data_IF_593150746028
#
_entry.id   IF_593150746028
#
_cell.length_a   1.000
_cell.length_b   1.000
_cell.length_c   1.000
_cell.angle_alpha   90.00
_cell.angle_beta   90.00
_cell.angle_gamma   90.00
#
_symmetry.space_group_name_H-M   'P 1'
#
loop_
_entity.id
_entity.type
_entity.pdbx_description
1 polymer ?
#
# COMPACT_ATOMS: atom_id res chain seq x y z
N UNK A 1 0.13 -28.22 37.42
CA UNK A 1 -0.26 -25.92 37.31
C UNK A 1 1.14 -25.47 36.62
N UNK A 2 0.61 -25.22 35.54
CA UNK A 2 1.15 -24.32 35.02
C UNK A 2 0.64 -23.17 33.49
N UNK A 3 0.00 -22.74 33.74
CA UNK A 3 -0.68 -21.77 32.68
C UNK A 3 -0.11 -21.26 31.73
N UNK A 4 0.27 -21.24 31.17
CA UNK A 4 1.10 -20.44 29.61
C UNK A 4 0.12 -19.13 29.91
N UNK A 5 0.67 -17.87 30.18
CA UNK A 5 0.16 -16.93 29.73
C UNK A 5 -0.05 -16.46 28.36
N UNK A 6 -0.69 -16.34 27.38
CA UNK A 6 -0.66 -16.01 26.17
C UNK A 6 -0.80 -14.57 26.72
N UNK A 7 0.33 -13.55 26.34
CA UNK A 7 0.33 -12.30 26.03
C UNK A 7 -1.03 -11.65 25.34
N UNK A 8 -1.30 -11.13 25.27
CA UNK A 8 -2.63 -10.59 24.19
C UNK A 8 -1.38 -9.47 23.76
N UNK A 9 -1.46 -8.73 22.56
CA UNK A 9 -0.63 -8.35 21.90
C UNK A 9 -1.06 -6.98 22.74
N UNK A 10 -0.16 -5.93 23.18
CA UNK A 10 -0.52 -4.84 23.39
C UNK A 10 -0.87 -3.64 22.45
N UNK A 11 -1.94 -3.28 22.39
CA UNK A 11 -2.69 -2.34 21.60
C UNK A 11 -2.23 -1.06 21.93
N UNK A 12 -1.38 -0.74 20.57
CA UNK A 12 -1.01 0.83 20.43
C UNK A 12 -1.59 1.66 20.26
N UNK A 13 -2.22 2.58 21.25
CA UNK A 13 -3.02 3.57 21.31
C UNK A 13 -2.58 4.57 20.46
N UNK A 14 -2.84 4.66 18.68
CA UNK A 14 -2.42 5.70 18.31
C UNK A 14 -3.50 6.74 18.10
N UNK A 15 -2.47 7.97 18.65
CA UNK A 15 -3.58 9.04 18.44
C UNK A 15 -3.17 9.50 16.80
N UNK A 16 -4.81 10.17 16.88
CA UNK A 16 -4.64 11.32 14.95
C UNK A 16 -5.26 12.41 15.53
N UNK A 17 -4.81 13.34 14.81
CA UNK A 17 -4.83 14.59 14.75
C UNK A 17 -5.21 15.07 13.25
N UNK A 18 -6.72 15.62 13.13
CA UNK A 18 -6.96 15.72 11.87
C UNK A 18 -8.09 17.10 11.93
N UNK A 19 -7.40 17.58 10.32
CA UNK A 19 -8.60 19.13 10.41
C UNK A 19 -10.15 18.63 10.13
N UNK A 20 -10.57 19.78 11.03
CA UNK A 20 -11.68 19.93 11.26
C UNK A 20 -12.98 19.77 9.59
N UNK A 21 -12.79 20.26 8.88
CA UNK A 21 -13.01 19.71 7.33
C UNK A 21 -12.61 18.38 6.89
N UNK A 22 -12.09 17.30 7.14
CA UNK A 22 -11.59 16.24 6.37
C UNK A 22 -13.02 15.56 6.26
N UNK A 23 -13.96 14.96 7.05
CA UNK A 23 -14.99 14.51 6.81
C UNK A 23 -15.76 15.13 5.99
N UNK A 24 -16.28 16.17 5.62
CA UNK A 24 -16.61 16.73 4.51
C UNK A 24 -16.05 16.71 2.95
N UNK A 25 -14.49 17.13 3.05
CA UNK A 25 -13.44 16.69 2.40
C UNK A 25 -13.97 15.23 1.37
N UNK A 26 -13.72 14.33 1.90
CA UNK A 26 -13.89 12.74 2.20
C UNK A 26 -15.02 12.77 1.26
N UNK A 27 -16.56 13.13 2.15
CA UNK A 27 -17.59 12.97 1.23
C UNK A 27 -17.59 13.62 0.36
N UNK A 28 -16.92 14.56 -0.33
CA UNK A 28 -16.99 15.66 -1.58
C UNK A 28 -16.12 14.43 -2.65
N UNK A 29 -15.01 14.29 -1.90
CA UNK A 29 -14.41 13.36 -2.97
C UNK A 29 -15.09 12.37 -3.79
N UNK A 30 -16.11 11.75 -2.36
CA UNK A 30 -16.07 10.41 -2.60
C UNK A 30 -15.56 9.09 -2.34
N UNK A 31 -14.33 9.51 -1.01
CA UNK A 31 -12.96 8.27 -1.36
C UNK A 31 -12.56 7.86 -0.33
N UNK A 32 -11.93 6.99 -0.19
CA UNK A 32 -10.87 6.84 0.74
C UNK A 32 -9.23 6.93 0.75
N UNK A 33 -8.53 7.61 2.18
CA UNK A 33 -7.31 8.12 1.45
C UNK A 33 -6.72 6.88 1.97
N UNK A 34 -5.75 6.00 0.92
CA UNK A 34 -4.60 4.73 1.54
C UNK A 34 -3.22 5.12 1.69
N UNK A 35 -2.37 4.97 3.04
CA UNK A 35 -1.35 5.52 2.97
C UNK A 35 -0.36 4.36 3.36
N UNK A 36 1.24 4.26 2.90
CA UNK A 36 1.57 3.94 3.68
C UNK A 36 2.37 4.62 4.61
N UNK A 37 3.08 3.81 5.62
CA UNK A 37 3.93 4.47 6.54
C UNK A 37 5.03 3.62 7.05
N UNK A 38 6.33 3.76 6.77
CA UNK A 38 7.23 3.22 6.80
C UNK A 38 7.68 3.03 7.81
N UNK A 39 8.09 4.07 8.60
CA UNK A 39 8.59 3.69 10.24
C UNK A 39 7.47 2.93 11.44
N UNK A 40 6.38 2.95 11.06
CA UNK A 40 5.35 2.57 11.96
C UNK A 40 4.66 1.24 11.41
N UNK A 41 5.58 0.93 10.26
CA UNK A 41 5.06 -0.43 9.54
C UNK A 41 3.54 -1.01 9.38
N UNK A 42 2.59 0.33 8.16
CA UNK A 42 1.71 0.53 8.28
C UNK A 42 0.92 0.83 6.83
N UNK A 43 -0.17 0.04 6.59
CA UNK A 43 -1.17 0.50 5.45
C UNK A 43 -1.69 1.34 6.64
N UNK A 44 -2.57 2.32 6.37
CA UNK A 44 -3.84 3.24 7.02
C UNK A 44 -4.99 3.45 6.11
N UNK A 45 -5.83 3.30 6.48
CA UNK A 45 -7.03 3.19 5.42
C UNK A 45 -7.69 4.62 6.60
N UNK A 46 -8.16 5.91 5.80
CA UNK A 46 -8.77 6.98 6.16
C UNK A 46 -9.82 7.50 5.56
N UNK A 47 -11.09 7.35 6.13
CA UNK A 47 -12.54 7.75 5.28
C UNK A 47 -13.38 8.17 6.23
N UNK A 48 -14.60 8.08 6.16
CA UNK A 48 -15.78 8.54 6.97
C UNK A 48 -16.59 7.93 6.85
N UNK A 49 -17.33 7.70 7.59
CA UNK A 49 -18.60 6.67 8.61
C UNK A 49 -19.74 7.14 9.06
N UNK A 50 -20.30 7.59 8.87
CA UNK A 50 -21.78 8.12 9.53
C UNK A 50 -21.51 9.56 10.38
N UNK A 51 -21.09 10.52 8.77
CA UNK A 51 -20.64 11.45 9.46
C UNK A 51 -19.10 11.52 10.33
N UNK A 52 -18.31 10.51 10.22
CA UNK A 52 -17.20 10.78 11.45
C UNK A 52 -16.13 10.34 10.92
N UNK A 53 -14.88 10.89 11.12
CA UNK A 53 -13.36 10.40 10.28
C UNK A 53 -13.30 8.75 10.97
N UNK A 54 -13.10 8.05 9.78
CA UNK A 54 -12.95 6.54 10.52
C UNK A 54 -11.28 6.40 9.90
N UNK A 55 -10.62 6.00 10.69
CA UNK A 55 -8.98 5.78 10.90
C UNK A 55 -8.86 4.06 10.89
N UNK A 56 -8.98 3.09 10.27
CA UNK A 56 -8.43 1.74 10.34
C UNK A 56 -6.44 1.50 9.42
N UNK A 57 -5.87 0.25 10.08
CA UNK A 57 -4.57 0.34 9.83
C UNK A 57 -4.31 -1.38 9.61
N UNK A 58 -3.60 -1.79 8.86
CA UNK A 58 -2.71 -3.18 9.11
C UNK A 58 -1.26 -3.28 9.40
N UNK A 59 -0.94 -3.69 9.52
CA UNK A 59 0.73 -3.82 10.23
C UNK A 59 1.24 -4.79 8.87
N UNK A 60 2.46 -4.41 8.01
CA UNK A 60 2.75 -4.91 7.41
C UNK A 60 4.75 -4.74 7.31
N UNK A 61 5.63 -5.27 6.84
CA UNK A 61 7.04 -5.24 6.95
C UNK A 61 7.17 -4.04 5.82
N UNK A 62 7.94 -2.72 6.31
CA UNK A 62 8.80 -2.19 5.35
C UNK A 62 7.38 -1.33 4.13
N UNK A 63 6.23 -0.89 4.87
CA UNK A 63 5.46 -0.28 3.71
C UNK A 63 5.70 0.98 2.87
N UNK A 64 6.10 0.62 1.54
CA UNK A 64 6.51 2.00 0.99
C UNK A 64 5.75 2.15 -0.09
N UNK A 65 6.31 1.72 -1.57
CA UNK A 65 5.09 2.93 -2.65
C UNK A 65 3.96 1.36 -2.89
N UNK A 66 3.28 2.33 -3.49
CA UNK A 66 1.61 1.73 -3.49
C UNK A 66 1.12 2.44 -4.52
N UNK A 67 0.77 1.49 -5.81
CA UNK A 67 -0.98 2.06 -6.61
C UNK A 67 -1.93 1.19 -6.65
N UNK A 68 -2.91 2.21 -7.00
CA UNK A 68 -4.27 1.58 -7.23
C UNK A 68 -4.64 2.11 -8.37
N UNK A 69 -5.34 0.90 -8.99
CA UNK A 69 -6.33 1.10 -10.20
C UNK A 69 -7.57 -0.09 -10.35
N UNK A 70 -8.48 0.13 -10.68
CA UNK A 70 -9.37 -0.55 -11.55
C UNK A 70 -10.23 -1.50 -10.20
N UNK A 71 -10.11 -1.16 -9.06
CA UNK A 71 -10.16 -2.51 -7.91
C UNK A 71 -9.02 -3.27 -6.81
N UNK A 72 -8.13 -2.81 -7.75
CA UNK A 72 -6.64 -3.65 -7.03
C UNK A 72 -5.91 -2.63 -6.76
N UNK A 73 -5.19 -2.81 -5.53
CA UNK A 73 -4.33 -2.10 -5.03
C UNK A 73 -2.71 -2.89 -5.47
N UNK A 74 -1.40 -2.53 -5.73
CA UNK A 74 -0.21 -3.23 -5.54
C UNK A 74 0.64 -2.12 -3.92
N UNK A 75 1.24 -2.60 -3.50
CA UNK A 75 2.23 -2.37 -2.93
C UNK A 75 3.36 -2.85 -2.44
N UNK A 76 4.50 -2.14 -2.07
CA UNK A 76 5.47 -2.33 -1.90
C UNK A 76 5.97 -2.79 -0.36
N UNK A 77 5.84 -4.40 -0.21
CA UNK A 77 5.90 -4.58 1.30
C UNK A 77 7.14 -5.58 1.39
N UNK A 78 8.24 -4.69 2.60
CA UNK A 78 9.53 -5.81 2.63
C UNK A 78 10.08 -6.47 1.52
N UNK A 79 10.02 -7.69 1.39
CA UNK A 79 10.74 -8.53 0.23
C UNK A 79 9.90 -8.33 -0.91
N UNK A 80 8.44 -7.97 -1.12
CA UNK A 80 7.65 -8.61 -2.43
C UNK A 80 6.49 -7.38 -2.54
N UNK A 81 5.96 -7.27 -3.55
CA UNK A 81 4.94 -6.74 -4.31
C UNK A 81 3.46 -7.47 -3.88
N UNK A 82 2.62 -7.20 -3.43
CA UNK A 82 1.81 -7.89 -2.82
C UNK A 82 0.71 -6.97 -3.57
N UNK A 83 -0.52 -7.88 -4.04
CA UNK A 83 -1.73 -7.12 -5.19
C UNK A 83 -2.78 -7.87 -4.22
N UNK A 84 -3.43 -6.56 -4.06
CA UNK A 84 -4.70 -6.94 -3.15
C UNK A 84 -5.88 -6.18 -4.37
N UNK A 85 -7.57 -7.42 -3.84
CA UNK A 85 -8.41 -6.85 -5.50
C UNK A 85 -9.44 -6.90 -4.18
N UNK A 86 -10.42 -6.01 -4.60
CA UNK A 86 -11.87 -5.47 -3.94
C UNK A 86 -13.00 -6.75 -4.25
N UNK A 87 -13.10 -7.62 -3.01
CA UNK A 87 -14.37 -8.48 -2.78
C UNK A 87 -15.69 -8.17 -2.34
N UNK A 88 -16.59 -7.61 -3.42
CA UNK A 88 -17.67 -6.57 -2.62
C UNK A 88 -18.60 -7.66 -2.21
N UNK A 89 -18.88 -8.59 -2.55
CA UNK A 89 -19.85 -9.96 -2.08
C UNK A 89 -19.21 -10.22 -0.82
N UNK A 90 -17.97 -9.82 -0.23
CA UNK A 90 -17.93 -10.23 1.41
C UNK A 90 -18.40 -9.29 2.52
N UNK A 91 -17.99 -7.75 2.12
CA UNK A 91 -18.95 -7.04 2.47
C UNK A 91 -20.07 -6.95 3.18
N UNK A 92 -21.14 -7.74 2.07
CA UNK A 92 -22.47 -7.37 2.68
C UNK A 92 -22.71 -9.05 4.09
N UNK A 93 -21.51 -9.98 4.00
CA UNK A 93 -21.98 -11.08 5.05
C UNK A 93 -21.34 -10.79 6.41
N UNK A 94 -19.99 -8.98 6.87
CA UNK A 94 -19.69 -8.93 7.68
C UNK A 94 -21.01 -8.84 8.63
N UNK A 95 -20.43 -9.68 9.94
CA UNK A 95 -21.75 -10.27 11.13
C UNK A 95 -21.57 -8.87 11.78
N UNK A 96 -20.54 -7.90 11.92
CA UNK A 96 -20.26 -7.35 13.31
C UNK A 96 -21.28 -5.63 13.05
N UNK A 97 -22.51 -5.87 11.98
CA UNK A 97 -23.30 -4.85 11.85
C UNK A 97 -23.09 -3.39 11.33
N UNK A 98 -21.67 -3.52 10.77
CA UNK A 98 -20.73 -2.27 10.04
C UNK A 98 -21.22 -2.79 8.89
N UNK A 99 -20.99 -1.26 7.88
CA UNK A 99 -20.95 -1.05 6.44
C UNK A 99 -19.85 -0.82 5.72
N UNK A 100 -19.81 -1.54 5.13
CA UNK A 100 -18.26 -1.87 4.13
C UNK A 100 -18.12 -1.91 2.97
N UNK A 101 -17.62 -0.81 2.11
CA UNK A 101 -17.69 -0.88 0.93
C UNK A 101 -17.29 -1.73 -0.06
N UNK A 102 -15.64 -1.42 0.56
CA UNK A 102 -14.68 -2.82 0.13
C UNK A 102 -14.34 -3.57 0.97
N UNK A 103 -13.82 -4.58 0.27
CA UNK A 103 -13.26 -5.67 1.42
C UNK A 103 -11.55 -6.18 0.38
N UNK A 104 -10.74 -5.83 0.85
CA UNK A 104 -9.48 -6.00 0.08
C UNK A 104 -8.07 -7.12 0.35
N UNK A 105 -8.85 -8.28 -0.18
CA UNK A 105 -7.65 -9.72 -0.15
C UNK A 105 -6.99 -10.13 -1.10
N UNK A 106 -5.47 -10.21 -0.39
CA UNK A 106 -4.39 -10.58 -1.08
C UNK A 106 -4.76 -11.30 -2.50
N UNK A 107 -4.29 -11.25 -3.47
CA UNK A 107 -4.35 -12.35 -4.87
C UNK A 107 -3.70 -12.88 -5.31
N UNK A 108 -1.96 -12.04 -5.19
CA UNK A 108 -1.08 -12.26 -5.90
C UNK A 108 0.06 -11.54 -4.55
N UNK A 109 1.00 -12.48 -4.69
CA UNK A 109 2.44 -12.18 -4.04
C UNK A 109 3.84 -12.42 -5.02
N UNK A 110 4.50 -11.31 -5.31
CA UNK A 110 5.71 -11.60 -6.39
C UNK A 110 6.54 -11.08 -5.32
N UNK A 111 7.57 -11.89 -5.05
CA UNK A 111 9.19 -11.96 -4.07
C UNK A 111 10.11 -10.98 -4.71
N UNK A 112 10.45 -10.05 -4.67
CA UNK A 112 11.64 -9.10 -5.24
C UNK A 112 12.98 -9.36 -4.37
N UNK A 113 12.74 -10.28 -3.20
CA UNK A 113 14.39 -9.88 -2.63
C UNK A 113 14.26 -8.08 -1.74
N UNK A 114 15.05 -8.17 -1.30
CA UNK A 114 15.40 -6.51 -0.77
C UNK A 114 15.62 -5.75 -1.89
N UNK A 115 14.73 -4.95 -2.36
CA UNK A 115 15.12 -3.89 -3.17
C UNK A 115 14.20 -2.43 -3.19
N UNK A 116 13.75 -1.93 -1.79
CA UNK A 116 13.46 -0.84 -1.15
C UNK A 116 12.53 -0.37 -2.33
N UNK A 117 11.16 -0.78 -2.56
CA UNK A 117 10.07 -0.48 -3.68
C UNK A 117 9.39 0.87 -2.87
N UNK A 118 9.73 2.11 -3.73
CA UNK A 118 9.78 3.61 -3.04
C UNK A 118 7.92 4.14 -3.88
N UNK A 119 7.98 3.75 -5.65
CA UNK A 119 6.75 3.97 -5.43
C UNK A 119 6.60 3.15 -7.29
N UNK A 120 5.35 2.48 -7.74
CA UNK A 120 4.91 1.91 -8.49
C UNK A 120 3.37 2.50 -9.55
N UNK A 121 3.84 1.59 -10.47
CA UNK A 121 2.62 2.10 -11.83
C UNK A 121 2.07 0.76 -12.66
N UNK A 122 1.07 1.12 -13.03
CA UNK A 122 0.28 -0.03 -13.72
C UNK A 122 0.11 0.59 -14.66
N UNK A 123 0.65 0.11 -15.85
CA UNK A 123 -0.07 0.98 -16.97
C UNK A 123 1.11 -0.14 -18.45
N UNK A 124 0.16 -0.19 -19.79
CA UNK A 124 0.31 -1.11 -20.61
C UNK A 124 0.53 -2.16 -20.38
N UNK A 125 -0.52 -2.88 -19.08
CA UNK A 125 -0.89 -4.49 -18.57
C UNK A 125 0.48 -4.84 -18.36
N UNK A 126 1.34 -3.90 -17.30
CA UNK A 126 2.52 -4.48 -16.65
C UNK A 126 2.82 -3.29 -15.49
N UNK A 127 3.43 -3.89 -14.38
CA UNK A 127 3.80 -2.98 -13.02
C UNK A 127 5.26 -2.54 -13.29
N UNK A 128 4.96 -1.34 -13.28
CA UNK A 128 6.72 -0.42 -13.48
C UNK A 128 6.84 -0.54 -11.83
N UNK A 129 7.98 -0.55 -10.97
CA UNK A 129 8.48 0.08 -9.66
C UNK A 129 9.41 0.72 -9.83
N UNK A 130 9.92 1.67 -8.88
CA UNK A 130 11.34 1.80 -8.39
C UNK A 130 12.13 0.52 -7.63
N UNK A 131 13.21 0.66 -7.91
CA UNK A 131 13.87 -0.26 -7.27
C UNK A 131 15.27 0.66 -6.78
N UNK A 132 14.36 1.09 -5.37
CA UNK A 132 15.63 2.25 -4.95
C UNK A 132 17.36 1.58 -4.57
N UNK A 133 17.21 0.33 -4.56
CA UNK A 133 18.62 -0.10 -3.73
C UNK A 133 19.15 -0.97 -5.16
N UNK A 134 19.12 -0.40 -6.35
CA UNK A 134 19.68 -0.86 -7.27
C UNK A 134 19.81 0.54 -8.24
N UNK A 135 18.60 1.23 -7.73
CA UNK A 135 18.75 2.83 -8.37
C UNK A 135 18.08 3.08 -9.64
N UNK A 136 17.17 2.10 -9.83
CA UNK A 136 16.48 1.60 -11.35
C UNK A 136 15.01 1.68 -11.37
N UNK A 137 14.27 1.84 -12.21
CA UNK A 137 13.00 1.23 -12.89
C UNK A 137 13.10 -0.03 -12.90
N UNK A 138 12.16 -0.50 -12.65
CA UNK A 138 11.77 -2.35 -12.75
C UNK A 138 10.59 -2.33 -13.55
N UNK A 139 10.26 -3.83 -13.93
CA UNK A 139 9.18 -4.37 -14.32
C UNK A 139 9.71 -6.27 -13.41
N UNK A 140 7.93 -6.06 -13.34
CA UNK A 140 8.56 -7.80 -12.50
C UNK A 140 8.47 -8.79 -13.52
N UNK A 141 9.87 -9.86 -12.95
CA UNK A 141 10.34 -10.69 -13.68
C UNK A 141 10.41 -12.28 -12.63
N UNK A 142 9.60 -13.26 -13.25
CA UNK A 142 9.97 -14.68 -13.20
C UNK A 142 10.90 -15.17 -12.42
N UNK A 143 11.59 -15.20 -13.14
CA UNK A 143 13.30 -15.66 -13.20
C UNK A 143 14.36 -15.09 -12.58
N UNK A 144 14.05 -14.14 -12.55
CA UNK A 144 14.68 -13.00 -12.05
C UNK A 144 15.08 -12.14 -10.80
N UNK A 145 13.58 -12.17 -10.30
CA UNK A 145 12.31 -11.31 -9.24
C UNK A 145 11.95 -9.89 -10.04
N UNK A 146 12.96 -8.93 -10.88
CA UNK A 146 12.97 -7.99 -11.17
C UNK A 146 13.81 -7.69 -12.50
N UNK A 147 13.22 -7.05 -13.64
CA UNK A 147 14.37 -7.00 -14.96
C UNK A 147 13.83 -5.47 -14.89
N UNK A 148 15.53 -4.61 -14.88
CA UNK A 148 15.26 -3.17 -14.96
C UNK A 148 15.09 -2.28 -16.57
N UNK A 149 14.87 -1.79 -16.29
CA UNK A 149 14.54 -1.56 -18.07
C UNK A 149 15.06 0.34 -18.17
N UNK A 150 15.41 1.01 -16.84
CA UNK A 150 15.59 2.36 -16.88
C UNK A 150 16.69 2.61 -15.84
N UNK A 151 17.80 3.05 -16.17
CA UNK A 151 18.91 3.79 -14.16
C UNK A 151 19.35 4.71 -15.28
N UNK A 152 19.68 5.66 -14.11
CA UNK A 152 19.83 7.18 -14.78
C UNK A 152 21.40 6.82 -15.39
N UNK A 153 21.68 7.77 -16.36
CA UNK A 153 23.38 7.87 -17.18
C UNK A 153 24.27 7.82 -16.61
N UNK A 154 24.32 8.29 -15.21
CA UNK A 154 25.74 8.11 -14.18
C UNK A 154 26.15 6.85 -13.59
N UNK A 155 24.72 6.08 -13.24
CA UNK A 155 25.04 4.53 -13.21
C UNK A 155 25.58 3.98 -14.14
N UNK A 156 26.89 3.14 -13.95
CA UNK A 156 27.48 2.70 -14.49
C UNK A 156 27.02 1.28 -14.41
N UNK A 157 26.60 0.34 -13.20
CA UNK A 157 26.83 -0.52 -12.51
C UNK A 157 25.57 -0.73 -11.77
N UNK A 158 24.56 -1.34 -12.29
CA UNK A 158 23.54 -1.74 -10.88
C UNK A 158 24.26 -3.15 -10.19
N UNK A 159 23.95 -2.31 -8.75
CA UNK A 159 24.67 -2.84 -7.38
C UNK A 159 23.47 -2.24 -6.57
N UNK A 160 23.27 -3.16 -5.23
CA UNK A 160 22.34 -3.14 -4.16
C UNK A 160 22.65 -1.82 -3.47
N UNK A 161 23.33 -0.89 -3.54
CA UNK A 161 23.90 -0.09 -2.84
C UNK A 161 23.39 1.54 -2.98
N UNK A 162 22.06 1.76 -3.16
CA UNK A 162 21.27 2.96 -3.55
C UNK A 162 22.51 3.98 -3.83
N UNK A 163 22.80 3.93 -5.18
CA UNK A 163 23.82 4.96 -6.16
C UNK A 163 23.29 6.60 -5.92
N UNK A 164 21.71 6.18 -6.36
CA UNK A 164 20.32 7.41 -6.78
C UNK A 164 19.37 7.12 -5.88
N UNK A 165 18.55 7.65 -5.01
CA UNK A 165 17.81 7.01 -4.01
C UNK A 165 16.46 7.52 -4.88
N UNK A 166 15.99 6.82 -5.81
CA UNK A 166 14.59 7.38 -6.78
C UNK A 166 13.53 7.02 -5.51
N UNK A 167 12.27 7.99 -5.88
CA UNK A 167 11.57 7.90 -4.91
C UNK A 167 10.42 8.00 -5.52
N UNK A 168 9.85 8.75 -6.63
CA UNK A 168 8.72 9.22 -7.16
C UNK A 168 8.80 8.63 -8.68
N UNK A 169 7.58 8.14 -9.10
CA UNK A 169 7.56 8.24 -10.37
C UNK A 169 6.21 9.12 -10.49
N UNK A 170 6.21 9.71 -12.00
CA UNK A 170 5.24 10.76 -12.26
C UNK A 170 4.45 10.42 -12.13
N UNK A 171 3.17 10.70 -11.16
CA UNK A 171 2.19 10.75 -10.91
C UNK A 171 1.33 10.87 -9.35
N UNK A 172 0.57 11.69 -9.30
CA UNK A 172 -0.23 11.88 -7.56
C UNK A 172 -0.16 11.19 -6.83
N UNK A 173 -0.10 11.24 -5.25
CA UNK A 173 -0.77 10.60 -4.39
C UNK A 173 -1.86 9.35 -4.42
N UNK A 174 -1.95 8.21 -4.17
CA UNK A 174 -2.93 7.79 -4.11
C UNK A 174 -3.89 7.54 -3.50
N UNK A 175 -5.31 8.31 -4.40
CA UNK A 175 -6.28 8.76 -3.65
C UNK A 175 -7.17 8.01 -4.19
N UNK A 176 -7.93 6.20 -3.54
CA UNK A 176 -8.45 5.90 -4.03
C UNK A 176 -9.84 6.29 -3.87
N UNK A 177 -10.36 6.82 -5.00
CA UNK A 177 -11.87 7.24 -5.19
C UNK A 177 -13.09 5.82 -5.13
N UNK A 178 -13.65 5.17 -4.09
CA UNK A 178 -15.03 4.57 -4.28
C UNK A 178 -16.63 5.73 -4.58
N UNK A 179 -16.62 5.13 -5.51
CA UNK A 179 -17.98 5.89 -6.18
C UNK A 179 -19.12 5.16 -5.47
N UNK A 180 -19.53 5.64 -3.93
CA UNK A 180 -20.64 5.15 -3.35
C UNK A 180 -21.94 5.69 -4.03
N UNK A 181 -22.86 5.11 -4.71
CA UNK A 181 -24.43 5.37 -4.60
C UNK A 181 -24.67 4.34 -3.21
#
# INVERSE_FOLDING_TARGET
MSQQKTDKPKEQNINFTYSANIVEFLKQIKSTIVMTTYQSGKIMLMGQHNNQFDIRYKEFARPMGMYAKGGKIWAGLGHGIYQFANYSGVTSKLEDGKTYDACYLPQNIHFTADVDIHEMEYTKDELYFINTKFSCLCIKEPNSSFKPIWKPPFISLLQPIDKCHLNILREVACVISFSIF
#
